data_IF_848951572048
#
_entry.id   IF_848951572048
#
_cell.length_a   1.000
_cell.length_b   1.000
_cell.length_c   1.000
_cell.angle_alpha   90.00
_cell.angle_beta   90.00
_cell.angle_gamma   90.00
#
_symmetry.space_group_name_H-M   'P 1'
#
loop_
_entity.id
_entity.type
_entity.pdbx_description
1 polymer ?
#
# COMPACT_ATOMS: atom_id res chain seq x y z
N UNK A 1 -17.34 -19.42 4.98
CA UNK A 1 -15.83 -19.01 4.87
C UNK A 1 -16.42 -18.26 6.47
N UNK A 2 -14.61 -18.74 7.28
CA UNK A 2 -14.36 -17.89 8.57
C UNK A 2 -13.83 -16.68 8.39
N UNK A 3 -14.85 -15.32 9.01
CA UNK A 3 -14.05 -14.17 8.86
C UNK A 3 -12.99 -13.76 8.95
N UNK A 4 -11.62 -14.66 9.50
CA UNK A 4 -10.24 -14.68 8.69
C UNK A 4 -9.81 -14.89 7.68
N UNK A 5 -10.02 -16.10 7.02
CA UNK A 5 -10.06 -16.56 5.20
C UNK A 5 -10.65 -15.30 4.42
N UNK A 6 -11.82 -14.30 4.63
CA UNK A 6 -11.60 -13.70 4.28
C UNK A 6 -10.92 -12.51 3.81
N UNK A 7 -10.69 -12.17 5.11
CA UNK A 7 -9.77 -11.03 5.78
C UNK A 7 -8.00 -11.63 4.78
N UNK A 8 -7.57 -13.02 4.53
CA UNK A 8 -6.33 -13.11 4.23
C UNK A 8 -6.86 -13.49 2.20
N UNK A 9 -8.05 -13.38 2.21
CA UNK A 9 -8.06 -13.33 0.59
C UNK A 9 -8.08 -11.77 -0.04
N UNK A 10 -8.81 -10.87 0.88
CA UNK A 10 -8.82 -9.49 0.94
C UNK A 10 -7.18 -8.96 0.33
N UNK A 11 -6.61 -9.60 1.88
CA UNK A 11 -5.36 -8.98 1.79
C UNK A 11 -4.18 -9.71 0.60
N UNK A 12 -4.70 -10.93 -0.35
CA UNK A 12 -4.12 -11.31 -1.26
C UNK A 12 -4.37 -10.77 -2.61
N UNK A 13 -5.82 -10.45 -2.70
CA UNK A 13 -5.96 -9.59 -3.97
C UNK A 13 -5.59 -8.14 -4.02
N UNK A 14 -5.32 -7.35 -2.54
CA UNK A 14 -5.00 -6.49 -2.46
C UNK A 14 -3.40 -6.33 -3.08
N UNK A 15 -2.61 -7.14 -2.72
CA UNK A 15 -1.49 -7.47 -2.95
C UNK A 15 -0.79 -7.34 -4.19
N UNK A 16 -1.78 -8.70 -5.39
CA UNK A 16 -1.44 -8.85 -6.45
C UNK A 16 -2.08 -7.63 -7.38
N UNK A 17 -3.37 -6.65 -6.80
CA UNK A 17 -3.81 -6.13 -7.87
C UNK A 17 -2.61 -4.55 -7.31
N UNK A 18 -1.93 -4.44 -6.18
CA UNK A 18 -0.71 -3.40 -6.32
C UNK A 18 0.44 -3.54 -6.93
N UNK A 19 0.63 -5.29 -7.88
CA UNK A 19 1.46 -5.47 -8.49
C UNK A 19 0.83 -5.42 -9.96
N UNK A 20 -0.64 -5.47 -10.64
CA UNK A 20 -0.59 -4.79 -11.29
C UNK A 20 -0.69 -3.00 -11.66
N UNK A 21 -0.91 -2.29 -10.01
CA UNK A 21 -0.53 -1.21 -10.37
C UNK A 21 0.56 -0.45 -10.81
N UNK A 22 1.60 -1.04 -10.54
CA UNK A 22 2.77 -0.71 -11.20
C UNK A 22 3.60 -1.08 -12.48
N UNK A 23 2.64 -1.43 -13.34
CA UNK A 23 3.22 -1.33 -14.75
C UNK A 23 2.72 -0.05 -15.46
N UNK A 24 1.27 -0.15 -15.69
CA UNK A 24 1.08 1.66 -15.80
C UNK A 24 1.73 2.80 -15.17
N UNK A 25 1.90 2.84 -13.96
CA UNK A 25 2.57 3.40 -12.96
C UNK A 25 4.01 3.77 -13.63
N UNK A 26 4.86 2.98 -13.81
CA UNK A 26 6.67 3.17 -14.20
C UNK A 26 6.54 3.59 -15.24
N UNK A 27 5.28 2.99 -16.60
CA UNK A 27 5.35 3.75 -17.79
C UNK A 27 4.84 5.03 -17.80
N UNK A 28 4.01 5.37 -16.92
CA UNK A 28 3.93 7.08 -16.46
C UNK A 28 4.89 7.77 -16.22
N UNK A 29 5.73 7.26 -15.36
CA UNK A 29 6.75 7.95 -14.68
C UNK A 29 8.29 8.15 -16.01
N UNK A 30 8.14 7.34 -17.00
CA UNK A 30 9.43 8.05 -17.95
C UNK A 30 8.62 9.02 -18.45
N UNK A 31 7.80 9.71 -19.10
CA UNK A 31 7.60 10.95 -19.41
C UNK A 31 7.20 12.25 -19.14
N UNK A 32 6.36 11.57 -17.30
CA UNK A 32 6.10 12.65 -16.17
C UNK A 32 6.21 12.63 -15.09
N UNK A 33 5.93 14.05 -14.61
CA UNK A 33 6.44 13.95 -13.12
C UNK A 33 5.79 13.30 -12.08
N UNK A 34 6.46 12.56 -11.07
CA UNK A 34 5.27 11.60 -10.36
C UNK A 34 3.94 12.30 -9.69
N UNK A 35 4.32 13.74 -9.20
CA UNK A 35 3.51 14.31 -8.67
C UNK A 35 2.24 14.90 -9.36
N UNK A 36 2.48 15.31 -10.46
CA UNK A 36 1.38 15.02 -11.87
C UNK A 36 0.71 14.01 -12.02
N UNK A 37 1.51 12.93 -12.53
CA UNK A 37 0.85 11.88 -12.57
C UNK A 37 -0.17 11.33 -11.21
N UNK A 38 0.72 11.57 -9.91
CA UNK A 38 -0.40 11.20 -8.69
C UNK A 38 -1.70 11.71 -8.76
N UNK A 39 -1.76 13.04 -9.10
CA UNK A 39 -3.18 13.97 -9.39
C UNK A 39 -3.75 13.18 -9.97
N UNK A 40 -3.35 12.45 -11.48
CA UNK A 40 -4.24 12.50 -12.42
C UNK A 40 -5.18 10.48 -11.52
N UNK A 41 -4.19 9.84 -11.10
CA UNK A 41 -4.83 9.03 -10.53
C UNK A 41 -5.34 9.32 -9.17
N UNK A 42 -5.45 10.30 -8.74
CA UNK A 42 -6.36 10.76 -7.58
C UNK A 42 -7.32 10.89 -8.21
N UNK A 43 -7.26 11.91 -9.29
CA UNK A 43 -8.82 12.56 -9.71
C UNK A 43 -9.26 11.47 -10.69
N UNK A 44 -9.16 9.87 -11.24
CA UNK A 44 -9.84 9.06 -11.48
C UNK A 44 -10.11 8.28 -10.35
N UNK A 45 -9.47 8.10 -9.37
CA UNK A 45 -9.77 7.24 -8.75
C UNK A 45 -10.61 7.58 -7.50
N UNK A 46 -10.79 9.29 -7.48
CA UNK A 46 -11.89 9.92 -6.82
C UNK A 46 -13.12 9.55 -7.83
N UNK A 47 -13.07 9.84 -9.05
CA UNK A 47 -14.37 9.27 -9.90
C UNK A 47 -14.54 8.14 -9.86
N UNK A 48 -14.19 6.75 -9.55
CA UNK A 48 -14.41 5.51 -9.52
C UNK A 48 -15.13 5.34 -7.60
N UNK A 49 -14.59 5.84 -6.79
CA UNK A 49 -14.99 5.94 -5.30
C UNK A 49 -16.25 6.59 -5.31
N UNK A 50 -16.82 7.41 -6.44
CA UNK A 50 -18.03 8.74 -5.74
C UNK A 50 -19.14 7.22 -6.51
N UNK A 51 -18.40 7.24 -8.10
CA UNK A 51 -19.52 6.13 -8.27
C UNK A 51 -19.85 5.08 -7.15
N UNK A 52 -19.01 4.17 -6.80
CA UNK A 52 -19.18 3.11 -5.43
C UNK A 52 -19.87 3.53 -4.20
N UNK A 53 -19.77 5.19 -4.13
CA UNK A 53 -20.37 5.43 -2.99
C UNK A 53 -21.43 6.34 -2.92
N UNK A 54 -22.15 6.34 -4.21
CA UNK A 54 -23.55 6.96 -4.90
C UNK A 54 -24.27 5.45 -4.88
N UNK A 55 -23.64 4.80 -5.11
CA UNK A 55 -24.22 3.28 -5.05
C UNK A 55 -24.76 2.58 -4.35
N UNK A 56 -24.20 2.92 -2.98
CA UNK A 56 -24.04 2.29 -1.69
C UNK A 56 -24.80 3.42 -1.00
N UNK A 57 -26.46 3.56 -0.83
CA UNK A 57 -27.17 4.84 -0.07
C UNK A 57 -27.03 4.24 1.22
N UNK A 58 -25.52 4.52 1.86
CA UNK A 58 -25.36 4.52 3.54
C UNK A 58 -25.56 5.95 4.17
N UNK A 59 -26.26 5.96 4.58
CA UNK A 59 -26.87 7.13 5.74
C UNK A 59 -25.36 7.09 6.65
N UNK A 60 -24.87 7.79 6.43
CA UNK A 60 -23.53 7.62 7.61
C UNK A 60 -24.66 8.12 8.79
N UNK A 61 -24.03 7.90 9.65
CA UNK A 61 -24.22 8.45 11.51
C UNK A 61 -23.03 7.93 11.48
N UNK A 62 -22.32 9.34 10.85
CA UNK A 62 -20.64 10.02 10.99
C UNK A 62 -20.35 10.42 13.03
N UNK A 63 -20.04 9.66 13.83
CA UNK A 63 -19.85 10.46 15.09
C UNK A 63 -18.22 11.19 14.71
N UNK A 64 -18.16 12.23 15.53
CA UNK A 64 -16.98 13.02 15.78
C UNK A 64 -15.43 12.48 15.72
N UNK A 65 -15.59 11.66 16.39
CA UNK A 65 -14.63 10.42 16.78
C UNK A 65 -13.86 9.98 14.99
N UNK A 66 -14.86 9.40 14.95
CA UNK A 66 -14.57 8.72 13.73
C UNK A 66 -14.36 9.35 12.60
N UNK A 67 -14.72 10.70 12.53
CA UNK A 67 -14.77 12.07 11.24
C UNK A 67 -13.26 12.05 11.41
N UNK A 68 -12.92 12.39 12.66
CA UNK A 68 -10.94 13.24 12.66
C UNK A 68 -10.41 12.10 12.93
N UNK A 69 -10.97 10.82 13.07
CA UNK A 69 -9.85 9.44 12.72
C UNK A 69 -9.73 9.52 11.11
N UNK A 70 -10.92 9.59 10.59
CA UNK A 70 -11.15 9.35 8.98
C UNK A 70 -9.97 10.49 8.18
N UNK A 71 -9.92 11.86 8.77
CA UNK A 71 -9.55 12.61 8.42
C UNK A 71 -8.06 12.69 8.60
N UNK A 72 -7.49 12.05 9.93
CA UNK A 72 -6.28 11.93 10.40
C UNK A 72 -5.77 10.96 9.44
N UNK A 73 -6.13 9.16 9.54
CA UNK A 73 -6.31 8.51 8.13
C UNK A 73 -5.73 9.08 6.95
N UNK A 74 -6.71 10.35 6.20
CA UNK A 74 -6.81 10.43 4.85
C UNK A 74 -4.59 11.63 5.12
N UNK A 75 -5.06 12.78 5.53
CA UNK A 75 -3.88 13.43 5.77
C UNK A 75 -2.59 12.60 5.99
N UNK A 76 -2.39 11.21 6.69
CA UNK A 76 -1.20 10.51 6.72
C UNK A 76 -0.92 10.00 5.64
N UNK A 77 -1.82 9.48 4.87
CA UNK A 77 -1.94 8.76 3.86
C UNK A 77 -1.68 9.58 2.45
N UNK A 78 -1.87 10.79 2.80
CA UNK A 78 -1.63 11.53 1.32
C UNK A 78 -0.21 12.08 0.97
N UNK A 79 0.20 12.87 2.84
CA UNK A 79 1.60 12.96 2.94
C UNK A 79 2.23 11.88 3.07
N UNK A 80 1.88 10.94 3.33
CA UNK A 80 2.78 9.76 2.64
C UNK A 80 3.05 9.69 1.88
N UNK A 81 2.24 9.45 0.65
CA UNK A 81 2.47 9.29 -0.87
C UNK A 81 3.55 10.65 -1.35
N UNK A 82 3.01 11.54 -0.62
CA UNK A 82 3.38 13.22 -1.02
C UNK A 82 5.57 13.05 -0.82
N UNK A 83 5.29 12.42 0.19
CA UNK A 83 7.27 12.15 0.58
C UNK A 83 7.95 10.97 0.03
N UNK A 84 6.71 10.01 -0.31
CA UNK A 84 7.45 8.80 -1.06
C UNK A 84 8.14 9.67 -2.66
N UNK A 85 7.32 10.40 -3.39
CA UNK A 85 7.30 11.07 -4.58
C UNK A 85 8.37 12.45 -4.57
N UNK A 86 8.78 13.05 -3.40
CA UNK A 86 9.99 13.61 -2.72
C UNK A 86 11.27 12.90 -2.71
N UNK A 87 11.10 11.78 -2.05
CA UNK A 87 12.10 11.03 -1.76
C UNK A 87 12.74 10.50 -3.22
N UNK A 88 11.90 10.18 -4.49
CA UNK A 88 12.02 9.53 -5.54
C UNK A 88 12.74 11.11 -6.40
N UNK A 89 12.82 12.33 -5.79
CA UNK A 89 13.48 13.23 -6.69
C UNK A 89 15.21 13.00 -6.90
N UNK A 90 16.09 12.45 -6.02
CA UNK A 90 16.99 12.18 -5.13
C UNK A 90 17.84 10.75 -4.86
N UNK A 91 16.76 9.98 -5.04
CA UNK A 91 17.54 9.00 -4.29
C UNK A 91 16.96 7.47 -5.56
N UNK A 92 17.48 6.83 -5.45
CA UNK A 92 16.86 5.46 -6.25
C UNK A 92 15.18 5.14 -6.22
N UNK A 93 14.60 4.72 -6.96
CA UNK A 93 13.09 4.91 -6.50
C UNK A 93 13.30 3.09 -6.28
N UNK A 94 13.81 1.98 -6.36
CA UNK A 94 14.60 1.16 -5.23
C UNK A 94 14.89 1.24 -3.84
N UNK A 95 15.47 2.27 -3.45
CA UNK A 95 16.28 2.06 -2.11
C UNK A 95 14.90 2.80 -1.23
N UNK A 96 13.71 3.78 -2.30
CA UNK A 96 12.72 4.57 -1.38
C UNK A 96 11.91 3.43 -1.22
N UNK A 97 11.54 3.13 -1.74
CA UNK A 97 10.54 1.40 -1.84
C UNK A 97 10.93 0.84 -0.74
N UNK A 98 12.38 0.19 -0.62
CA UNK A 98 12.88 -0.45 0.84
C UNK A 98 12.85 0.09 1.68
N UNK A 99 12.94 1.55 2.29
CA UNK A 99 13.07 1.89 3.31
C UNK A 99 11.39 2.29 3.28
N UNK A 100 11.06 2.60 2.99
CA UNK A 100 9.41 2.62 3.29
C UNK A 100 8.63 0.89 3.57
N UNK A 101 9.35 -0.09 3.26
CA UNK A 101 9.27 -1.19 3.82
C UNK A 101 9.55 -1.26 5.50
N UNK A 102 10.33 -0.79 5.84
CA UNK A 102 9.76 -0.70 7.46
C UNK A 102 8.94 -0.23 7.89
N UNK A 103 7.97 0.12 7.21
CA UNK A 103 6.29 0.82 7.72
C UNK A 103 6.06 -0.91 8.57
N UNK A 104 6.15 -1.86 7.98
CA UNK A 104 5.88 -3.09 8.39
C UNK A 104 5.91 -3.61 9.53
N UNK A 105 7.80 -2.88 10.13
CA UNK A 105 7.78 -2.92 11.15
C UNK A 105 7.36 -2.16 12.13
N UNK A 106 7.19 -0.89 11.31
CA UNK A 106 6.19 0.32 12.66
C UNK A 106 4.95 0.05 12.71
N UNK A 107 3.89 -1.05 11.89
CA UNK A 107 2.81 -1.60 12.07
C UNK A 107 2.76 -2.37 13.37
N UNK A 108 3.67 -3.33 13.08
CA UNK A 108 3.76 -4.43 14.14
C UNK A 108 4.09 -3.97 15.45
N UNK A 109 5.09 -2.83 15.83
CA UNK A 109 4.97 -2.31 16.80
C UNK A 109 3.89 -1.28 17.64
N UNK A 110 3.40 -0.73 16.63
CA UNK A 110 1.97 0.30 17.17
C UNK A 110 0.80 -0.86 17.34
N UNK A 111 0.90 -1.89 16.52
CA UNK A 111 -0.51 -2.96 16.37
C UNK A 111 -0.13 -3.68 18.02
N UNK A 112 1.07 -4.13 18.53
CA UNK A 112 1.47 -4.14 19.75
C UNK A 112 1.05 -3.14 20.80
N UNK A 113 1.85 -1.86 20.73
CA UNK A 113 1.71 -1.10 21.76
C UNK A 113 -0.34 0.04 21.79
N UNK A 114 -0.78 -0.13 20.41
CA UNK A 114 -1.78 0.92 20.47
C UNK A 114 -3.21 0.00 20.72
N UNK A 115 -3.11 -0.82 19.69
CA UNK A 115 -4.05 -1.74 19.55
C UNK A 115 -4.59 -3.30 20.61
N UNK A 116 -3.50 -2.96 21.16
CA UNK A 116 -2.95 -4.80 22.04
C UNK A 116 -3.32 -5.38 21.25
N UNK A 117 -3.06 -5.34 19.52
CA UNK A 117 -3.11 -6.77 19.05
C UNK A 117 -2.10 -8.01 19.47
N UNK A 118 -2.50 -9.24 20.02
CA UNK A 118 -1.75 -10.52 20.38
C UNK A 118 -0.55 -10.69 18.98
N UNK A 119 0.41 -10.77 19.50
CA UNK A 119 1.57 -11.20 19.06
C UNK A 119 1.32 -12.54 18.35
N UNK A 120 0.67 -13.07 17.30
CA UNK A 120 1.22 -14.30 16.76
C UNK A 120 2.30 -15.19 16.98
N UNK A 121 2.43 -16.21 17.48
CA UNK A 121 3.91 -17.13 17.38
C UNK A 121 4.26 -17.10 15.33
N UNK A 122 5.36 -16.82 15.36
CA UNK A 122 5.87 -16.27 14.37
C UNK A 122 5.53 -15.20 13.25
N UNK A 123 4.88 -14.45 14.22
CA UNK A 123 4.62 -12.63 13.37
C UNK A 123 5.80 -11.96 13.13
N UNK A 124 6.79 -11.57 14.04
CA UNK A 124 8.08 -10.81 13.95
C UNK A 124 9.04 -11.61 12.89
N UNK A 125 9.36 -13.02 13.28
CA UNK A 125 10.30 -13.98 12.85
C UNK A 125 9.87 -13.94 10.89
N UNK A 126 8.59 -13.90 11.09
CA UNK A 126 8.18 -14.07 9.57
C UNK A 126 8.12 -13.20 8.78
N UNK A 127 8.03 -11.52 9.45
CA UNK A 127 8.40 -10.41 9.02
C UNK A 127 9.92 -9.74 8.71
N UNK A 128 10.43 -10.07 9.49
CA UNK A 128 12.26 -10.11 9.41
C UNK A 128 12.47 -10.62 7.90
N UNK A 129 12.07 -12.39 7.91
CA UNK A 129 12.27 -13.25 6.81
C UNK A 129 11.91 -12.33 5.70
N UNK A 130 10.51 -11.92 5.46
CA UNK A 130 10.10 -11.30 4.15
C UNK A 130 11.05 -9.96 3.96
N UNK A 131 11.12 -8.64 5.06
CA UNK A 131 11.92 -8.04 4.34
C UNK A 131 12.91 -8.45 4.57
N UNK A 132 14.04 -9.50 4.57
CA UNK A 132 15.23 -9.97 4.05
C UNK A 132 15.00 -10.19 2.56
N UNK A 133 14.41 -11.19 2.32
CA UNK A 133 13.96 -11.26 1.10
C UNK A 133 13.96 -10.73 0.43
N UNK A 134 13.19 -9.43 0.65
CA UNK A 134 12.88 -8.14 -0.10
C UNK A 134 13.86 -7.46 -0.55
N UNK A 135 14.71 -7.14 0.45
CA UNK A 135 15.84 -6.46 0.52
C UNK A 135 16.50 -7.29 -0.85
N UNK A 136 16.65 -8.40 -0.71
CA UNK A 136 17.24 -9.23 -1.56
C UNK A 136 16.61 -9.14 -3.09
N UNK A 137 15.63 -9.37 -3.31
CA UNK A 137 14.72 -8.87 -4.47
C UNK A 137 14.99 -7.33 -5.19
N UNK A 138 15.22 -6.45 -3.65
CA UNK A 138 15.47 -4.95 -5.05
C UNK A 138 17.09 -4.66 -4.71
N UNK A 139 17.77 -5.49 -4.05
CA UNK A 139 19.75 -5.07 -4.29
C UNK A 139 19.84 -5.43 -5.90
N UNK A 140 20.73 -4.33 -6.26
CA UNK A 140 21.48 -4.23 -7.35
C UNK A 140 22.18 -3.76 -7.72
N UNK A 141 23.71 -4.84 -8.12
CA UNK A 141 25.15 -4.34 -8.12
C UNK A 141 25.59 -2.51 -8.08
N UNK A 142 24.26 -1.67 -8.82
CA UNK A 142 24.48 -0.32 -8.85
C UNK A 142 24.05 0.40 -7.79
N UNK A 143 23.72 -0.21 -6.09
CA UNK A 143 23.06 0.19 -5.29
C UNK A 143 23.97 1.25 -4.60
N UNK A 144 23.80 2.89 -5.03
CA UNK A 144 24.24 3.83 -4.64
C UNK A 144 23.96 4.58 -3.51
N UNK A 145 24.33 4.79 -2.58
CA UNK A 145 24.13 5.12 -1.55
C UNK A 145 24.46 6.80 -1.32
N UNK A 146 24.24 7.35 -2.58
CA UNK A 146 24.68 9.30 -2.97
C UNK A 146 23.63 9.76 -2.64
N UNK A 147 22.75 9.80 -2.97
CA UNK A 147 21.79 10.80 -2.32
C UNK A 147 21.77 11.65 -1.53
N UNK A 148 21.58 13.48 -1.37
CA UNK A 148 21.49 13.89 0.28
C UNK A 148 20.59 13.16 1.04
N UNK A 149 20.61 13.10 2.10
CA UNK A 149 19.86 12.67 3.63
C UNK A 149 19.14 13.45 3.31
N UNK A 150 18.92 14.22 2.80
CA UNK A 150 16.99 14.78 3.34
C UNK A 150 16.00 13.95 2.51
N UNK A 151 16.71 13.19 1.23
CA UNK A 151 15.33 12.46 0.68
C UNK A 151 15.84 11.13 1.31
N UNK A 152 16.57 10.52 2.04
CA UNK A 152 16.20 9.51 2.58
C UNK A 152 15.33 9.64 3.79
N UNK A 153 15.17 10.76 4.38
CA UNK A 153 14.27 11.47 5.77
C UNK A 153 12.78 11.34 4.80
N UNK A 154 12.89 12.13 3.79
CA UNK A 154 11.52 11.71 2.90
C UNK A 154 10.57 10.39 3.29
N UNK A 155 11.60 9.66 2.55
CA UNK A 155 11.43 7.97 2.61
C UNK A 155 10.96 7.16 4.22
N UNK A 156 11.78 7.80 5.09
CA UNK A 156 11.24 7.48 6.72
C UNK A 156 10.00 8.04 6.88
N UNK A 157 9.46 9.35 6.89
CA UNK A 157 8.52 9.97 7.11
C UNK A 157 7.68 9.41 6.41
N UNK A 158 7.30 8.92 5.15
CA UNK A 158 6.82 8.19 4.23
C UNK A 158 6.48 7.08 5.55
N UNK A 159 7.65 5.91 5.80
CA UNK A 159 6.92 4.94 6.49
C UNK A 159 6.49 5.50 7.80
N UNK A 160 6.67 6.10 8.48
CA UNK A 160 6.10 6.30 9.59
C UNK A 160 4.86 7.15 9.38
N UNK A 161 4.40 8.02 8.35
CA UNK A 161 2.92 7.98 7.89
C UNK A 161 2.10 7.12 7.57
N UNK A 162 2.58 6.12 6.98
CA UNK A 162 1.58 4.97 6.58
C UNK A 162 1.81 4.31 8.00
N UNK A 163 2.68 3.54 8.44
CA UNK A 163 2.84 2.72 9.79
C UNK A 163 1.70 3.77 11.03
N UNK A 164 1.68 5.01 10.80
CA UNK A 164 0.47 5.69 11.68
C UNK A 164 -0.75 5.07 11.23
N UNK A 165 -1.07 6.00 10.01
CA UNK A 165 -2.33 6.02 9.28
C UNK A 165 -2.83 4.68 9.15
N UNK A 166 -1.90 3.50 9.13
CA UNK A 166 -2.75 1.81 9.56
C UNK A 166 -3.13 1.58 10.53
N UNK A 167 -2.84 2.10 12.09
CA UNK A 167 -3.54 1.79 13.24
C UNK A 167 -4.54 2.84 13.24
N UNK A 168 -4.28 3.89 12.78
CA UNK A 168 -5.39 4.75 12.83
C UNK A 168 -6.90 4.54 12.21
N UNK A 169 -6.33 3.54 11.19
CA UNK A 169 -7.19 2.76 10.18
C UNK A 169 -8.15 1.81 11.28
N UNK A 170 -7.46 0.91 11.48
CA UNK A 170 -7.43 -0.33 12.38
C UNK A 170 -8.68 0.25 13.54
N UNK A 171 -8.84 1.23 14.03
CA UNK A 171 -9.57 2.08 14.95
C UNK A 171 -10.74 2.38 14.48
N UNK A 172 -10.88 2.78 13.42
CA UNK A 172 -12.19 3.36 12.96
C UNK A 172 -12.70 2.30 11.81
N UNK A 173 -12.13 1.58 11.42
CA UNK A 173 -12.38 0.77 9.96
C UNK A 173 -13.83 -0.35 10.36
N UNK A 174 -14.29 -0.34 11.44
CA UNK A 174 -15.46 -0.87 12.07
C UNK A 174 -16.81 0.10 11.98
N UNK A 175 -16.09 1.57 11.83
CA UNK A 175 -17.35 2.73 12.51
C UNK A 175 -17.46 3.39 10.93
N UNK A 176 -16.70 3.00 10.23
CA UNK A 176 -17.01 4.08 8.62
C UNK A 176 -16.51 2.90 7.34
N UNK A 177 -17.42 2.92 6.63
CA UNK A 177 -17.11 1.86 5.14
C UNK A 177 -16.10 2.14 4.46
N UNK A 178 -15.06 1.23 3.95
CA UNK A 178 -14.09 1.72 3.50
C UNK A 178 -14.17 2.11 2.27
N UNK A 179 -15.07 2.38 1.26
CA UNK A 179 -15.28 2.70 0.13
C UNK A 179 -15.57 4.44 0.65
N UNK A 180 -16.44 4.67 2.08
CA UNK A 180 -16.59 6.13 1.96
C UNK A 180 -14.97 6.67 2.43
N UNK A 181 -13.93 6.26 3.53
CA UNK A 181 -12.76 6.56 3.99
C UNK A 181 -11.94 6.56 2.71
N UNK A 182 -11.81 5.69 1.87
CA UNK A 182 -10.78 5.69 0.51
C UNK A 182 -11.66 6.95 -0.49
N UNK A 183 -13.10 7.28 -0.50
CA UNK A 183 -13.56 8.71 -0.98
C UNK A 183 -12.95 9.94 -0.74
N UNK A 184 -13.00 9.71 0.75
CA UNK A 184 -12.42 10.99 1.66
C UNK A 184 -10.83 10.77 1.46
N UNK A 185 -10.13 10.07 1.50
CA UNK A 185 -8.77 10.11 1.50
C UNK A 185 -8.28 10.40 -0.10
N UNK A 186 -9.13 10.05 -1.00
CA UNK A 186 -8.34 10.47 -2.58
C UNK A 186 -9.70 12.01 -2.37
N UNK A 187 -10.13 12.21 -2.26
CA UNK A 187 -10.77 13.76 -2.32
C UNK A 187 -9.98 14.76 -1.77
N UNK A 188 -9.13 14.42 -0.58
CA UNK A 188 -7.82 14.88 0.30
C UNK A 188 -6.93 14.74 -0.61
N UNK A 189 -6.36 13.89 -1.52
CA UNK A 189 -5.20 13.78 -2.11
C UNK A 189 -5.51 14.47 -3.21
N UNK A 190 -6.86 14.42 -3.98
CA UNK A 190 -6.86 15.74 -4.77
C UNK A 190 -6.43 17.40 -4.65
N UNK A 191 -7.03 17.31 -3.48
CA UNK A 191 -7.11 18.97 -2.83
C UNK A 191 -5.60 19.19 -2.55
N UNK A 192 -4.62 18.53 -1.75
CA UNK A 192 -3.43 18.29 -1.22
C UNK A 192 -2.34 18.32 -2.80
N UNK A 193 -2.49 17.54 -3.41
CA UNK A 193 -1.81 17.76 -4.44
C UNK A 193 -2.06 18.52 -5.61
N UNK A 194 -3.33 18.81 -5.76
CA UNK A 194 -3.25 20.01 -6.58
C UNK A 194 -2.75 21.42 -6.10
N UNK A 195 -2.67 21.68 -4.47
CA UNK A 195 -2.27 22.80 -3.71
C UNK A 195 -0.69 23.01 -4.31
N UNK A 196 -0.15 22.00 -4.69
CA UNK A 196 1.09 22.39 -4.89
C UNK A 196 1.56 22.82 -6.15
N UNK A 197 2.65 23.83 -5.56
CA UNK A 197 2.83 24.81 -7.15
C UNK A 197 3.52 23.77 -8.09
N UNK A 198 2.52 24.38 -9.65
CA UNK A 198 3.20 24.10 -10.67
C UNK A 198 2.60 22.26 -11.39
N UNK A 199 1.82 21.49 -10.26
CA UNK A 199 1.39 20.67 -10.87
C UNK A 199 0.09 20.92 -11.45
N UNK A 200 -1.04 21.42 -11.22
CA UNK A 200 -1.86 22.04 -11.94
C UNK A 200 -2.11 22.67 -12.93
N UNK A 201 -0.74 23.57 -13.05
CA UNK A 201 -0.44 23.91 -14.81
C UNK A 201 0.24 22.73 -15.58
N UNK A 202 0.86 21.84 -15.63
CA UNK A 202 1.47 20.30 -15.94
C UNK A 202 0.50 18.90 -16.06
N UNK A 203 -0.95 19.53 -15.09
CA UNK A 203 -2.07 18.13 -15.43
C UNK A 203 -3.04 18.77 -16.72
N UNK A 204 -2.86 19.74 -17.04
CA UNK A 204 -3.58 19.92 -18.27
C UNK A 204 -2.81 19.98 -19.66
N UNK A 205 -1.30 19.53 -18.92
CA UNK A 205 -0.63 19.36 -20.81
C UNK A 205 -0.60 17.74 -20.68
N UNK A 206 -0.56 16.70 -19.88
CA UNK A 206 -0.71 15.69 -20.10
C UNK A 206 -1.22 14.92 -21.33
N UNK A 207 -0.72 13.76 -21.61
CA UNK A 207 -1.71 13.47 -23.24
C UNK A 207 -2.78 12.07 -22.98
N UNK A 208 -3.32 12.10 -23.26
CA UNK A 208 -4.70 11.01 -22.98
C UNK A 208 -3.60 9.69 -23.51
N UNK A 209 -2.54 9.37 -23.43
CA UNK A 209 -2.13 8.07 -23.29
C UNK A 209 -1.93 8.20 -21.18
N UNK A 210 -1.39 9.08 -20.95
CA UNK A 210 -1.27 9.08 -19.23
C UNK A 210 -2.64 9.36 -18.58
N UNK A 211 -3.17 9.66 -19.21
CA UNK A 211 -4.51 9.31 -18.35
C UNK A 211 -5.03 8.18 -18.57
N UNK A 212 -5.30 6.85 -19.46
CA UNK A 212 -5.39 5.54 -19.86
C UNK A 212 -4.16 4.97 -18.79
N UNK A 213 -3.10 5.38 -18.47
CA UNK A 213 -2.62 4.85 -17.40
C UNK A 213 -3.09 4.82 -15.99
N UNK A 214 -3.03 6.25 -15.86
CA UNK A 214 -3.78 6.69 -14.56
C UNK A 214 -4.96 5.91 -14.46
N UNK A 215 -5.92 5.77 -15.56
CA UNK A 215 -7.38 5.27 -15.56
C UNK A 215 -6.42 3.64 -14.91
N UNK A 216 -5.87 3.02 -15.42
CA UNK A 216 -5.64 1.70 -15.15
C UNK A 216 -4.79 1.25 -13.79
N UNK A 217 -3.92 2.41 -13.03
CA UNK A 217 -3.71 2.87 -11.97
C UNK A 217 -4.49 3.33 -10.98
N UNK A 218 -5.47 3.84 -11.06
CA UNK A 218 -6.92 4.19 -10.40
C UNK A 218 -7.37 2.89 -10.33
N UNK A 219 -7.61 1.90 -11.28
CA UNK A 219 -8.46 1.01 -11.16
C UNK A 219 -7.56 -0.45 -10.23
N UNK A 220 -6.34 -0.24 -10.35
CA UNK A 220 -5.55 -1.69 -9.79
C UNK A 220 -5.26 -1.18 -8.46
N UNK A 221 -4.82 -0.02 -8.12
CA UNK A 221 -4.35 0.46 -7.00
C UNK A 221 -4.98 1.00 -5.92
N UNK A 222 -5.91 2.32 -6.23
CA UNK A 222 -7.02 3.39 -5.10
C UNK A 222 -8.25 2.21 -5.16
N UNK A 223 -8.95 1.77 -6.16
CA UNK A 223 -9.82 0.89 -6.34
C UNK A 223 -9.86 -0.69 -5.50
N UNK A 224 -9.17 -1.34 -6.26
CA UNK A 224 -9.21 -2.62 -5.98
C UNK A 224 -8.07 -2.77 -4.61
N UNK A 225 -7.00 -2.39 -4.74
CA UNK A 225 -6.10 -2.81 -4.12
C UNK A 225 -6.11 -1.79 -2.59
N UNK A 226 -6.36 -0.93 -2.31
CA UNK A 226 -6.63 0.19 -1.34
C UNK A 226 -8.03 -0.85 -0.71
N UNK A 227 -8.97 -0.82 -1.51
CA UNK A 227 -10.30 -0.97 -0.88
C UNK A 227 -9.98 -2.33 -0.17
N UNK A 228 -9.41 -3.16 -1.24
CA UNK A 228 -8.86 -4.86 -0.50
C UNK A 228 -8.19 -4.69 0.76
N UNK A 229 -7.38 -3.82 0.83
CA UNK A 229 -6.74 -4.05 1.99
C UNK A 229 -7.14 -3.83 3.14
N UNK A 230 -8.03 -2.54 3.00
CA UNK A 230 -9.30 -1.69 4.16
C UNK A 230 -10.60 -2.57 4.31
N UNK A 231 -10.83 -3.89 3.20
CA UNK A 231 -11.62 -4.45 4.13
C UNK A 231 -10.76 -5.75 4.85
N UNK A 232 -9.33 -6.22 4.64
CA UNK A 232 -8.44 -6.98 5.27
C UNK A 232 -8.19 -7.15 6.44
N UNK A 233 -8.78 -5.64 6.88
CA UNK A 233 -8.29 -4.94 8.39
C UNK A 233 -9.38 -5.09 8.87
N UNK A 234 -10.77 -4.78 8.61
CA UNK A 234 -11.78 -5.33 8.73
C UNK A 234 -11.86 -6.67 10.03
N UNK A 235 -11.05 -7.60 8.89
CA UNK A 235 -11.36 -9.09 9.06
C UNK A 235 -10.09 -9.85 10.09
N UNK A 236 -8.89 -9.11 9.68
CA UNK A 236 -7.92 -9.23 10.13
C UNK A 236 -6.82 -8.65 10.80
N UNK A 237 -6.16 -8.58 12.20
CA UNK A 237 -5.53 -7.96 12.60
C UNK A 237 -4.63 -7.07 11.51
N UNK A 238 -4.14 -5.68 11.94
CA UNK A 238 -3.50 -4.55 11.02
C UNK A 238 -2.15 -5.08 10.76
N UNK A 239 -1.08 -6.24 11.38
CA UNK A 239 -0.25 -6.30 11.42
C UNK A 239 -0.22 -7.58 10.25
N UNK A 240 -1.22 -8.46 10.17
CA UNK A 240 -1.46 -9.39 9.35
C UNK A 240 -1.74 -8.94 8.22
N UNK A 241 -2.85 -8.28 8.06
CA UNK A 241 -2.88 -7.79 6.55
C UNK A 241 -1.61 -6.66 6.02
N UNK A 242 -1.19 -6.29 6.76
CA UNK A 242 0.43 -4.98 6.38
C UNK A 242 1.69 -6.37 6.00
N UNK A 243 1.69 -7.10 6.65
CA UNK A 243 2.64 -8.57 6.15
C UNK A 243 2.29 -8.50 4.39
N UNK A 244 1.30 -9.41 4.48
CA UNK A 244 0.89 -9.73 3.15
C UNK A 244 1.07 -8.41 1.85
N UNK A 245 1.22 -7.19 1.84
CA UNK A 245 1.71 -6.23 1.33
C UNK A 245 2.94 -6.47 0.61
N UNK A 246 3.99 -7.51 1.81
CA UNK A 246 5.04 -7.82 0.90
C UNK A 246 4.82 -8.86 -0.05
N UNK A 247 4.02 -9.25 -0.33
CA UNK A 247 3.61 -9.77 -1.41
C UNK A 247 3.79 -9.07 -3.02
N UNK A 248 3.44 -7.94 -2.71
CA UNK A 248 2.95 -7.00 -4.02
C UNK A 248 4.28 -7.55 -4.90
N UNK A 249 5.87 -7.56 -4.40
CA UNK A 249 7.19 -7.43 -5.44
C UNK A 249 6.87 -8.56 -5.96
N UNK A 250 6.45 -10.10 -5.03
CA UNK A 250 6.69 -11.36 -5.68
C UNK A 250 5.63 -10.92 -6.99
N UNK A 251 4.61 -10.91 -6.69
CA UNK A 251 3.49 -11.28 -7.79
C UNK A 251 4.09 -10.04 -8.86
N UNK A 252 4.57 -8.71 -8.50
CA UNK A 252 5.33 -7.86 -9.54
C UNK A 252 6.31 -8.64 -10.58
N UNK A 253 6.96 -9.38 -10.03
CA UNK A 253 8.19 -10.23 -10.92
C UNK A 253 7.40 -11.09 -11.71
N UNK A 254 6.35 -12.17 -10.95
CA UNK A 254 6.01 -13.17 -11.91
C UNK A 254 5.22 -12.45 -12.59
N UNK A 255 4.25 -11.40 -12.59
CA UNK A 255 3.67 -10.96 -13.44
C UNK A 255 4.68 -10.07 -15.10
N UNK A 256 5.43 -10.00 -14.33
CA UNK A 256 6.64 -9.40 -15.23
C UNK A 256 6.88 -10.15 -16.59
N UNK A 257 7.31 -11.87 -15.62
CA UNK A 257 7.38 -12.80 -16.64
C UNK A 257 6.57 -13.16 -17.13
N UNK A 258 5.27 -13.28 -17.34
CA UNK A 258 4.10 -13.53 -18.07
C UNK A 258 3.55 -12.71 -19.04
N UNK A 259 4.13 -11.26 -18.43
CA UNK A 259 3.39 -10.42 -19.97
C UNK A 259 4.53 -9.86 -20.51
N UNK A 260 5.70 -9.90 -20.28
CA UNK A 260 6.91 -9.43 -20.50
C UNK A 260 7.87 -9.96 -20.98
N UNK A 261 7.51 -11.43 -20.63
CA UNK A 261 8.84 -12.32 -20.94
C UNK A 261 10.21 -12.17 -19.75
N UNK A 262 9.83 -11.33 -18.95
CA UNK A 262 11.09 -10.90 -18.58
C UNK A 262 11.38 -12.08 -16.79
N UNK A 263 12.39 -13.16 -17.56
CA UNK A 263 12.82 -13.57 -16.53
C UNK A 263 13.40 -13.25 -15.19
N UNK A 264 12.81 -13.58 -14.09
CA UNK A 264 13.08 -13.41 -12.99
C UNK A 264 14.66 -13.83 -12.92
N UNK A 265 15.80 -12.56 -12.05
CA UNK A 265 17.13 -12.75 -11.89
C UNK A 265 17.19 -14.27 -10.78
N UNK A 266 18.24 -14.90 -10.96
CA UNK A 266 17.96 -15.63 -9.44
C UNK A 266 18.20 -15.57 -8.11
N UNK A 267 18.86 -14.16 -8.47
CA UNK A 267 18.55 -13.61 -6.97
C UNK A 267 17.26 -12.81 -6.38
N UNK A 268 16.14 -12.67 -7.31
CA UNK A 268 14.77 -12.60 -7.09
C UNK A 268 13.71 -13.41 -7.16
N UNK A 269 14.12 -14.58 -7.64
CA UNK A 269 13.77 -15.76 -7.40
C UNK A 269 13.74 -16.03 -5.65
N UNK A 270 15.22 -16.40 -5.26
CA UNK A 270 15.59 -16.80 -3.82
C UNK A 270 14.81 -15.83 -3.17
N UNK A 271 15.06 -14.68 -3.50
CA UNK A 271 14.49 -13.10 -2.48
C UNK A 271 12.79 -13.54 -2.26
N UNK A 272 11.98 -14.08 -3.22
CA UNK A 272 10.45 -13.72 -3.54
C UNK A 272 10.09 -14.85 -2.52
N UNK A 273 11.11 -16.58 -2.83
CA UNK A 273 11.30 -17.50 -2.15
C UNK A 273 10.96 -17.42 -0.66
N UNK A 274 12.13 -16.34 -0.52
CA UNK A 274 12.30 -16.05 1.47
C UNK A 274 11.02 -15.12 1.58
N UNK A 275 10.65 -13.98 0.38
CA UNK A 275 9.20 -13.40 1.20
C UNK A 275 8.11 -14.25 1.43
N UNK A 276 7.98 -14.85 0.71
CA UNK A 276 7.00 -15.71 0.57
C UNK A 276 7.00 -16.86 1.97
N UNK A 277 8.29 -17.11 2.34
CA UNK A 277 8.59 -18.01 3.38
C UNK A 277 7.87 -17.12 4.87
N UNK A 278 8.33 -16.25 4.55
CA UNK A 278 7.90 -15.14 6.08
C UNK A 278 6.40 -15.01 5.95
N UNK A 279 5.86 -14.83 4.85
CA UNK A 279 4.71 -14.92 5.13
C UNK A 279 4.09 -16.19 5.20
N UNK A 280 4.13 -17.27 5.06
CA UNK A 280 3.17 -18.25 5.34
C UNK A 280 3.64 -18.79 6.48
N UNK A 281 4.82 -18.27 7.25
CA UNK A 281 5.02 -19.19 8.49
C UNK A 281 3.97 -18.40 9.40
N UNK A 282 4.06 -17.28 9.59
CA UNK A 282 2.56 -16.91 11.20
C UNK A 282 1.34 -17.12 10.13
N UNK A 283 0.95 -17.55 9.23
CA UNK A 283 -0.52 -17.55 8.54
C UNK A 283 -0.84 -19.31 8.38
N UNK A 284 0.18 -20.16 8.54
CA UNK A 284 0.02 -21.75 8.86
C UNK A 284 -0.03 -21.82 10.01
N UNK A 285 0.52 -21.20 11.08
CA UNK A 285 0.30 -21.05 12.62
C UNK A 285 -0.87 -21.31 12.87
N UNK A 286 -1.81 -19.82 12.11
CA UNK A 286 -3.19 -19.53 12.42
C UNK A 286 -4.14 -20.31 12.09
N UNK A 287 -3.38 -20.95 10.90
CA UNK A 287 -5.02 -22.00 10.37
C UNK A 287 -4.98 -23.02 11.00
N UNK A 288 -3.67 -23.65 11.76
CA UNK A 288 -3.89 -24.72 12.52
C UNK A 288 -4.31 -24.45 14.08
N UNK A 289 -4.21 -23.56 14.52
CA UNK A 289 -5.07 -23.00 15.80
C UNK A 289 -6.34 -23.05 15.38
N UNK A 290 -6.40 -22.23 14.28
CA UNK A 290 -8.08 -22.18 14.37
C UNK A 290 -8.76 -23.35 14.57
N UNK A 291 -8.37 -24.31 13.51
CA UNK A 291 -8.84 -25.89 13.57
C UNK A 291 -8.96 -26.71 14.37
N UNK A 292 -7.96 -26.09 15.22
CA UNK A 292 -7.62 -26.91 16.78
C UNK A 292 -8.67 -26.96 17.95
N UNK A 293 -9.32 -25.44 17.87
CA UNK A 293 -10.51 -24.54 18.49
C UNK A 293 -11.44 -25.18 18.18
N UNK A 294 -11.69 -26.14 16.99
CA UNK A 294 -12.93 -26.66 16.47
C UNK A 294 -13.32 -27.66 16.71
N UNK A 295 -12.10 -28.94 17.19
CA UNK A 295 -12.14 -29.77 17.44
C UNK A 295 -12.07 -30.92 18.99
#
# INVERSE_FOLDING_TARGET
MQPQTKGFLFATLGSLSAALFFVPYKKALETTDPQTYLLAVYIIGFLFSLIGSAAKKNTIKINKTTLWGALLFAVLSVVGNYAIGRSMEGIDPSVTVLITRTQVIMVLFMGWLFLREEMVKFLIPGALTAFTGFFLMSYNDNFTLDGEVVFYLWALMAALCFGVSQVVLKSIIHDIEPVTLNFLRLLMGCVFIASIPGVVSEIVKIGADIWWYAAASAFFGPLISRLSYMYSVRYIPVSQSTLFIMLSPVFTAILSWVFLGLFPTVQQMIGGAIVMLGIVMPVLYLLQKGSKSEA
#
